data_IF_398559208730
#
_entry.id   IF_398559208730
#
_cell.length_a   1.000
_cell.length_b   1.000
_cell.length_c   1.000
_cell.angle_alpha   90.00
_cell.angle_beta   90.00
_cell.angle_gamma   90.00
#
_symmetry.space_group_name_H-M   'P 1'
#
loop_
_entity.id
_entity.type
_entity.pdbx_description
1 polymer ?
#
# COMPACT_ATOMS: atom_id res chain seq x y z
N UNK A 1 3.81 -62.18 20.77
CA UNK A 1 5.39 -62.01 21.27
C UNK A 1 6.09 -61.09 20.80
N UNK A 2 6.82 -59.97 20.83
CA UNK A 2 8.18 -59.39 21.24
C UNK A 2 9.06 -59.26 19.84
N UNK A 3 9.25 -58.15 19.67
CA UNK A 3 10.15 -56.64 20.36
C UNK A 3 10.42 -55.75 18.91
N UNK A 4 10.16 -54.29 19.94
CA UNK A 4 11.11 -53.41 19.95
C UNK A 4 12.08 -52.85 18.76
N UNK A 5 11.60 -51.59 19.05
CA UNK A 5 12.19 -50.11 18.48
C UNK A 5 14.13 -50.21 18.93
N UNK A 6 15.19 -49.74 18.05
CA UNK A 6 16.00 -48.97 18.92
C UNK A 6 16.29 -48.09 17.52
N UNK A 7 16.58 -46.61 17.69
CA UNK A 7 17.88 -46.07 18.14
C UNK A 7 19.02 -45.72 16.75
N UNK A 8 18.87 -44.60 16.40
CA UNK A 8 19.86 -43.12 16.59
C UNK A 8 21.00 -43.21 16.78
N UNK A 9 21.63 -42.22 15.94
CA UNK A 9 23.24 -41.59 15.81
C UNK A 9 24.57 -42.17 15.67
N UNK A 10 25.27 -41.99 14.82
CA UNK A 10 26.13 -41.47 15.22
C UNK A 10 26.96 -41.17 14.37
N UNK A 11 27.34 -39.91 14.44
CA UNK A 11 28.83 -39.03 14.30
C UNK A 11 29.69 -39.63 13.14
N UNK A 12 30.62 -38.02 12.59
CA UNK A 12 31.82 -37.58 12.43
C UNK A 12 32.46 -37.86 10.95
N UNK A 13 32.26 -37.44 10.11
CA UNK A 13 33.28 -36.11 9.81
C UNK A 13 34.62 -37.00 8.34
N UNK A 14 34.51 -36.45 6.90
CA UNK A 14 35.81 -35.98 6.96
C UNK A 14 36.08 -35.38 5.59
N UNK A 15 36.24 -34.15 5.41
CA UNK A 15 36.36 -33.40 4.09
C UNK A 15 36.81 -33.47 2.80
N UNK A 16 36.62 -33.00 1.52
CA UNK A 16 37.31 -33.87 0.63
C UNK A 16 36.79 -32.18 -0.59
N UNK A 17 38.15 -31.14 -0.49
CA UNK A 17 38.25 -29.98 -1.35
C UNK A 17 38.08 -30.55 -2.73
N UNK A 18 37.98 -29.90 -3.75
CA UNK A 18 37.69 -28.97 -4.70
C UNK A 18 36.74 -28.70 -5.86
N UNK A 19 37.02 -27.26 -5.99
CA UNK A 19 36.39 -26.07 -6.75
C UNK A 19 36.02 -26.96 -8.00
N UNK A 20 35.24 -26.26 -8.75
CA UNK A 20 34.93 -26.52 -10.15
C UNK A 20 33.71 -25.58 -10.84
N UNK A 21 33.74 -24.48 -11.14
CA UNK A 21 32.46 -23.41 -11.16
C UNK A 21 32.35 -24.19 -12.84
N UNK A 22 30.48 -24.05 -12.32
CA UNK A 22 29.57 -23.62 -13.66
C UNK A 22 28.47 -23.50 -13.12
N UNK A 23 27.52 -22.78 -13.22
CA UNK A 23 26.62 -22.13 -12.95
C UNK A 23 25.45 -23.21 -14.11
N UNK A 24 24.31 -24.04 -12.80
CA UNK A 24 22.71 -23.92 -13.37
C UNK A 24 21.99 -23.97 -11.83
N UNK A 25 20.91 -22.82 -11.75
CA UNK A 25 19.58 -23.69 -11.54
C UNK A 25 19.77 -23.91 -9.88
N UNK A 26 18.87 -23.12 -8.97
CA UNK A 26 17.56 -23.43 -9.02
C UNK A 26 16.78 -21.77 -8.19
N UNK A 27 15.95 -21.10 -8.23
CA UNK A 27 14.80 -21.07 -7.54
C UNK A 27 14.90 -20.04 -6.62
N UNK A 28 13.85 -19.34 -6.34
CA UNK A 28 12.84 -18.19 -5.46
C UNK A 28 14.09 -17.40 -4.62
N UNK A 29 13.52 -15.90 -4.23
CA UNK A 29 13.86 -14.92 -3.70
C UNK A 29 13.44 -14.00 -4.17
N UNK A 30 12.54 -12.98 -4.61
CA UNK A 30 11.98 -11.67 -4.93
C UNK A 30 11.83 -11.25 -3.31
N UNK A 31 13.50 -10.76 -3.68
CA UNK A 31 13.77 -9.22 -2.57
C UNK A 31 13.39 -8.06 -3.29
N UNK A 32 12.30 -7.50 -2.96
CA UNK A 32 11.53 -6.47 -2.90
C UNK A 32 12.18 -5.74 -1.65
N UNK A 33 13.37 -5.40 -1.51
CA UNK A 33 13.79 -4.58 -0.44
C UNK A 33 13.31 -2.85 -0.61
N UNK A 34 11.69 -2.78 -0.65
CA UNK A 34 11.32 -1.62 -0.42
C UNK A 34 11.34 -1.40 1.01
N UNK A 35 12.54 -0.47 1.24
CA UNK A 35 12.52 -0.09 3.04
C UNK A 35 11.59 0.74 3.58
N UNK A 36 10.83 0.00 4.44
CA UNK A 36 10.19 0.89 5.35
C UNK A 36 9.91 2.79 5.25
N UNK A 37 8.70 2.96 4.71
CA UNK A 37 8.00 4.06 5.20
C UNK A 37 8.56 4.83 6.42
N UNK A 38 9.16 5.24 7.08
CA UNK A 38 8.71 6.20 8.03
C UNK A 38 7.72 7.00 7.99
N UNK A 39 6.97 6.36 9.01
CA UNK A 39 5.52 7.05 9.07
C UNK A 39 5.67 7.31 10.63
N UNK A 40 6.10 8.30 11.05
CA UNK A 40 6.17 8.89 11.90
C UNK A 40 5.63 10.48 11.92
N UNK A 41 4.44 10.35 13.17
CA UNK A 41 4.05 11.59 13.68
C UNK A 41 2.37 11.81 13.73
N UNK A 42 1.73 11.25 14.29
CA UNK A 42 0.17 11.86 14.68
C UNK A 42 0.84 13.06 15.11
N UNK A 43 0.08 13.88 14.25
CA UNK A 43 -1.17 15.25 15.13
C UNK A 43 -2.17 15.42 14.76
N UNK A 44 -2.67 15.11 15.29
CA UNK A 44 -4.65 15.20 15.21
C UNK A 44 -4.60 16.97 15.67
N UNK A 45 -4.53 17.81 13.83
CA UNK A 45 -5.14 18.63 14.30
C UNK A 45 -6.63 19.16 14.37
N UNK A 46 -7.36 18.91 15.27
CA UNK A 46 -8.45 19.12 14.99
C UNK A 46 -9.33 20.49 13.96
N UNK A 47 -9.16 20.07 12.58
CA UNK A 47 -10.10 20.62 11.74
C UNK A 47 -11.16 20.98 12.07
N UNK A 48 -11.21 22.68 12.64
CA UNK A 48 -12.66 23.23 12.95
C UNK A 48 -13.33 23.04 11.88
N UNK A 49 -14.72 22.58 12.12
CA UNK A 49 -15.72 22.57 11.38
C UNK A 49 -15.95 24.30 10.78
N UNK A 50 -15.96 24.72 9.95
CA UNK A 50 -16.55 25.86 10.02
C UNK A 50 -17.97 25.98 9.46
N UNK A 51 -18.80 26.26 10.50
CA UNK A 51 -20.33 26.26 9.99
C UNK A 51 -20.21 27.44 9.18
N UNK A 52 -20.66 27.56 8.09
CA UNK A 52 -20.68 28.68 7.43
C UNK A 52 -22.69 28.59 7.31
N UNK A 53 -22.62 29.90 7.46
CA UNK A 53 -24.10 29.89 7.40
C UNK A 53 -25.19 30.23 6.54
N UNK A 54 -24.47 29.48 5.33
CA UNK A 54 -25.60 29.30 4.41
C UNK A 54 -25.86 27.92 3.66
N UNK A 55 -26.33 27.26 4.00
CA UNK A 55 -26.87 26.18 2.90
C UNK A 55 -25.48 25.63 2.20
N UNK A 56 -25.18 25.33 3.05
CA UNK A 56 -23.31 24.65 2.46
C UNK A 56 -23.78 23.07 1.86
N UNK A 57 -23.63 23.16 0.36
CA UNK A 57 -24.48 21.84 0.46
C UNK A 57 -22.44 21.29 0.02
N UNK A 58 -22.28 19.88 1.32
CA UNK A 58 -21.89 19.06 1.52
C UNK A 58 -21.80 18.10 0.07
N UNK A 59 -20.16 17.57 -0.30
CA UNK A 59 -20.38 16.83 -0.73
C UNK A 59 -20.78 15.66 -0.79
N UNK A 60 -21.47 14.41 -1.44
CA UNK A 60 -22.00 13.44 -0.71
C UNK A 60 -20.66 12.53 -1.16
N UNK A 61 -20.05 12.67 -2.45
CA UNK A 61 -19.05 11.73 -2.65
C UNK A 61 -17.65 12.53 -3.04
N UNK A 62 -16.35 12.11 -3.39
CA UNK A 62 -15.78 12.50 -4.28
C UNK A 62 -15.43 11.55 -5.40
N UNK A 63 -15.29 12.21 -6.56
CA UNK A 63 -14.47 11.48 -7.46
C UNK A 63 -13.28 11.48 -8.14
N UNK A 64 -12.25 11.01 -7.82
CA UNK A 64 -10.91 11.01 -7.75
C UNK A 64 -10.08 9.81 -9.17
N UNK A 65 -9.58 10.76 -10.04
CA UNK A 65 -9.20 9.95 -11.08
C UNK A 65 -7.51 10.05 -11.11
N UNK A 66 -6.54 9.44 -11.59
CA UNK A 66 -5.44 9.43 -11.50
C UNK A 66 -4.89 9.68 -13.03
N UNK A 67 -4.59 11.64 -12.87
CA UNK A 67 -4.04 11.85 -14.08
C UNK A 67 -3.20 11.38 -14.80
N UNK A 68 -3.24 11.73 -16.39
CA UNK A 68 -1.82 10.93 -17.14
C UNK A 68 -0.76 11.13 -17.32
N UNK A 69 -0.31 12.38 -16.10
CA UNK A 69 0.94 13.36 -16.02
C UNK A 69 1.51 11.98 -14.84
N UNK A 70 0.88 10.72 -14.30
CA UNK A 70 1.57 10.19 -13.84
C UNK A 70 2.05 9.00 -14.52
N UNK A 71 3.28 8.62 -14.27
CA UNK A 71 4.10 7.65 -14.94
C UNK A 71 3.64 6.16 -14.87
N UNK A 72 3.12 5.94 -14.52
CA UNK A 72 2.82 4.71 -13.70
C UNK A 72 1.26 4.24 -14.18
N UNK A 73 0.56 3.41 -14.20
CA UNK A 73 -0.79 3.10 -14.41
C UNK A 73 -1.58 3.08 -13.46
N UNK A 74 -1.06 3.08 -11.83
CA UNK A 74 -1.73 3.09 -10.66
C UNK A 74 -0.61 3.62 -9.88
N UNK A 75 -1.64 4.58 -9.42
CA UNK A 75 -1.29 5.42 -7.82
C UNK A 75 -1.82 5.08 -6.17
N UNK A 76 -1.02 4.73 -5.51
CA UNK A 76 -1.77 4.63 -4.46
C UNK A 76 -1.88 5.99 -3.37
N UNK A 77 -2.99 6.31 -2.52
CA UNK A 77 -2.91 7.48 -1.99
C UNK A 77 -3.52 7.46 -1.33
N UNK A 78 -3.69 8.00 0.43
CA UNK A 78 -4.46 7.74 1.88
C UNK A 78 -5.11 6.22 1.56
N UNK A 79 -4.41 4.90 1.38
CA UNK A 79 -4.93 3.74 1.34
C UNK A 79 -6.22 3.67 0.09
N UNK A 80 -6.39 3.72 -1.05
CA UNK A 80 -6.78 3.98 -2.04
C UNK A 80 -5.74 3.58 -3.17
N UNK A 81 -6.17 2.71 -4.10
CA UNK A 81 -5.64 2.94 -5.17
C UNK A 81 -6.00 3.46 -6.49
N UNK A 82 -6.03 4.27 -7.25
CA UNK A 82 -6.24 4.96 -8.22
C UNK A 82 -5.63 4.41 -9.84
N UNK A 83 -6.74 4.88 -10.68
CA UNK A 83 -6.50 3.78 -11.82
C UNK A 83 -6.65 4.72 -13.30
N UNK A 84 -5.62 5.07 -14.22
CA UNK A 84 -5.73 5.85 -15.33
C UNK A 84 -7.15 5.85 -16.15
N UNK A 85 -7.68 4.42 -16.03
CA UNK A 85 -8.89 3.94 -16.62
C UNK A 85 -9.99 4.14 -16.03
N UNK A 86 -10.09 4.36 -14.87
CA UNK A 86 -11.40 4.14 -13.86
C UNK A 86 -11.12 5.12 -12.66
N UNK A 87 -12.22 6.24 -12.71
CA UNK A 87 -12.54 7.03 -11.39
C UNK A 87 -13.00 6.56 -10.37
N UNK A 88 -12.26 6.89 -9.14
CA UNK A 88 -12.68 5.95 -7.60
C UNK A 88 -13.84 6.80 -7.24
N UNK A 89 -14.60 6.65 -6.72
CA UNK A 89 -15.68 7.62 -6.14
C UNK A 89 -15.86 7.00 -4.64
N UNK A 90 -15.66 7.81 -3.94
CA UNK A 90 -15.12 7.34 -2.05
C UNK A 90 -16.25 8.34 -1.44
N UNK A 91 -17.08 8.02 -0.55
CA UNK A 91 -17.99 8.81 -0.04
C UNK A 91 -17.00 9.75 0.78
N UNK A 92 -17.97 10.56 1.04
CA UNK A 92 -17.59 11.83 1.84
C UNK A 92 -17.38 11.25 3.24
N UNK A 93 -17.59 10.82 3.60
CA UNK A 93 -18.12 10.25 4.91
C UNK A 93 -16.99 8.87 5.39
N UNK A 94 -16.34 8.44 4.25
CA UNK A 94 -15.49 7.09 3.91
C UNK A 94 -13.68 7.97 4.59
N UNK A 95 -13.86 9.34 4.55
CA UNK A 95 -12.06 10.12 4.23
C UNK A 95 -12.63 11.23 5.64
N UNK A 96 -10.97 11.26 5.94
CA UNK A 96 -11.39 12.62 6.86
C UNK A 96 -11.03 13.69 5.95
N UNK A 97 -11.32 15.23 7.03
CA UNK A 97 -10.88 16.49 6.24
C UNK A 97 -9.06 16.38 5.91
N UNK A 98 -8.32 16.32 6.43
CA UNK A 98 -7.21 15.71 6.26
C UNK A 98 -6.96 15.27 4.61
N UNK A 99 -7.42 14.11 4.65
CA UNK A 99 -6.95 13.20 3.48
C UNK A 99 -8.05 13.90 2.23
N UNK A 100 -9.29 14.73 2.42
CA UNK A 100 -9.60 15.54 1.45
C UNK A 100 -8.83 16.23 0.42
N UNK A 101 -7.66 17.24 1.77
CA UNK A 101 -7.13 17.95 1.62
C UNK A 101 -5.84 17.33 1.21
N UNK A 102 -5.47 16.73 1.24
CA UNK A 102 -4.23 15.97 1.09
C UNK A 102 -4.27 15.42 -0.72
N UNK A 103 -5.47 14.82 -0.96
CA UNK A 103 -5.85 14.39 -2.51
C UNK A 103 -6.05 15.48 -2.87
N UNK A 104 -6.76 16.77 -2.96
CA UNK A 104 -6.96 18.14 -3.91
C UNK A 104 -5.65 18.26 -3.43
N UNK A 105 -5.02 18.22 -3.22
CA UNK A 105 -3.19 18.91 -3.24
C UNK A 105 -2.24 18.23 -4.07
N UNK A 106 -2.68 16.87 -4.44
CA UNK A 106 -1.97 15.93 -4.80
C UNK A 106 -2.01 16.35 -6.52
N UNK A 107 -0.93 16.41 -6.99
CA UNK A 107 -0.51 16.95 -8.28
C UNK A 107 -0.79 15.81 -9.63
N UNK A 108 -0.54 14.61 -8.96
CA UNK A 108 -1.10 13.58 -9.84
C UNK A 108 -2.71 12.74 -9.93
N UNK A 109 -3.23 13.48 -8.74
CA UNK A 109 -4.79 13.29 -9.12
C UNK A 109 -5.61 14.80 -9.37
N UNK A 110 -6.98 14.10 -9.41
CA UNK A 110 -7.65 14.79 -9.86
C UNK A 110 -9.03 14.75 -9.21
N UNK A 111 -9.78 15.75 -7.97
CA UNK A 111 -10.26 15.45 -6.91
C UNK A 111 -11.59 16.11 -7.50
N UNK A 112 -13.17 15.76 -7.97
CA UNK A 112 -14.39 16.57 -8.26
C UNK A 112 -15.34 15.98 -7.31
N UNK A 113 -15.73 16.72 -6.53
CA UNK A 113 -16.51 16.65 -5.32
C UNK A 113 -18.02 16.44 -6.28
N UNK A 114 -18.76 14.95 -5.61
CA UNK A 114 -20.29 14.80 -6.40
C UNK A 114 -21.57 15.62 -5.33
N UNK A 115 -22.59 16.63 -5.33
CA UNK A 115 -23.17 16.65 -4.83
C UNK A 115 -24.64 16.13 -5.04
N UNK A 116 -25.21 16.30 -4.10
CA UNK A 116 -27.05 16.42 -4.46
C UNK A 116 -27.86 17.32 -5.24
N UNK A 117 -28.64 16.39 -5.88
CA UNK A 117 -29.23 17.69 -6.96
C UNK A 117 -30.57 18.14 -6.45
#
# INVERSE_FOLDING_TARGET
>A
MAKKAKAEKEKRTAELEKGGADETKDTAGNSLQSDSADSANATDEKVADAKADGAVIQPIAFEITLKAIHPQASYGRCGYRFTKDKAVEIPFDALTGEQIIALSQDPYLELVPICEK
#
